data_IF_323217182798
#
_entry.id   IF_323217182798
#
_cell.length_a   1.000
_cell.length_b   1.000
_cell.length_c   1.000
_cell.angle_alpha   90.00
_cell.angle_beta   90.00
_cell.angle_gamma   90.00
#
_symmetry.space_group_name_H-M   'P 1'
#
loop_
_entity.id
_entity.type
_entity.pdbx_description
1 polymer ?
#
# COMPACT_ATOMS: atom_id res chain seq x y z
N UNK A 1 -12.99 36.67 0.69
CA UNK A 1 -12.02 36.05 0.14
C UNK A 1 -10.66 36.51 1.03
N UNK A 2 -10.36 37.54 1.70
CA UNK A 2 -9.18 37.98 2.27
C UNK A 2 -9.04 37.10 3.92
N UNK A 3 -10.73 36.62 4.62
CA UNK A 3 -10.34 36.22 5.37
C UNK A 3 -9.58 34.93 5.08
N UNK A 4 -10.35 34.16 4.18
CA UNK A 4 -10.23 32.92 3.89
C UNK A 4 -8.69 32.27 3.80
N UNK A 5 -8.15 33.51 3.07
CA UNK A 5 -6.74 33.54 2.62
C UNK A 5 -5.76 33.75 4.06
N UNK A 6 -6.29 34.49 5.01
CA UNK A 6 -5.55 34.80 5.99
C UNK A 6 -5.51 33.32 6.83
N UNK A 7 -6.89 32.78 7.11
CA UNK A 7 -7.13 31.75 8.06
C UNK A 7 -6.34 30.56 7.39
N UNK A 8 -6.49 30.12 5.59
CA UNK A 8 -5.14 29.18 5.61
C UNK A 8 -3.87 29.72 5.83
N UNK A 9 -3.32 31.07 5.60
CA UNK A 9 -1.73 30.83 6.30
C UNK A 9 -1.91 31.33 7.42
N UNK A 10 -2.73 31.21 8.26
CA UNK A 10 -2.88 30.96 9.70
C UNK A 10 -2.49 29.38 9.65
N UNK A 11 -3.57 28.95 9.17
CA UNK A 11 -3.43 27.33 9.52
C UNK A 11 -2.14 26.45 9.11
N UNK A 12 -1.51 27.29 7.84
CA UNK A 12 -0.50 26.43 7.49
C UNK A 12 0.86 26.72 8.33
N UNK A 13 1.19 28.25 8.70
CA UNK A 13 2.18 28.66 9.96
C UNK A 13 2.29 28.17 11.12
N UNK A 14 0.65 27.90 11.64
CA UNK A 14 0.07 26.69 12.70
C UNK A 14 1.35 25.37 12.86
N UNK A 15 0.84 25.01 11.61
CA UNK A 15 1.08 23.20 11.16
C UNK A 15 2.84 23.51 11.04
N UNK A 16 3.18 24.52 10.40
CA UNK A 16 4.81 24.55 10.11
C UNK A 16 5.49 24.53 11.54
N UNK A 17 4.90 25.57 12.30
CA UNK A 17 5.37 26.20 13.81
C UNK A 17 4.72 24.72 14.73
N UNK A 18 3.72 24.01 14.66
CA UNK A 18 3.71 23.09 15.72
C UNK A 18 3.83 21.29 15.06
N UNK A 19 4.31 21.69 13.80
CA UNK A 19 4.90 20.11 13.50
C UNK A 19 5.84 19.45 14.63
N UNK A 20 5.08 18.18 15.27
CA UNK A 20 6.21 17.35 15.91
C UNK A 20 7.40 17.27 15.42
N UNK A 21 8.49 17.26 15.43
CA UNK A 21 9.48 16.36 14.77
C UNK A 21 9.25 14.75 14.49
N UNK A 22 8.68 14.66 13.65
CA UNK A 22 8.44 12.86 13.23
C UNK A 22 10.34 13.04 13.56
N UNK A 23 10.52 11.87 14.83
CA UNK A 23 11.68 11.78 14.75
C UNK A 23 11.89 11.02 13.54
N UNK A 24 12.92 11.11 12.88
CA UNK A 24 13.98 11.10 11.43
C UNK A 24 14.95 10.25 11.83
N UNK A 25 14.38 8.95 13.01
CA UNK A 25 15.41 8.09 12.74
C UNK A 25 15.40 7.23 11.76
N UNK A 26 16.79 7.33 10.87
CA UNK A 26 16.96 6.77 9.76
C UNK A 26 17.42 5.73 10.64
N UNK A 27 16.70 4.41 10.31
CA UNK A 27 17.14 3.24 10.67
C UNK A 27 18.81 2.53 9.99
N UNK A 28 19.27 2.39 10.66
CA UNK A 28 20.67 2.09 9.63
C UNK A 28 20.57 0.16 9.65
N UNK A 29 19.53 0.55 9.00
CA UNK A 29 19.47 -0.71 7.97
C UNK A 29 20.87 -1.29 7.52
N UNK A 30 21.62 -0.43 7.32
CA UNK A 30 22.99 -1.68 6.35
C UNK A 30 23.94 -1.80 7.45
N UNK A 31 23.25 -1.85 8.75
CA UNK A 31 24.34 -2.16 10.01
C UNK A 31 23.36 -3.78 10.81
N UNK A 32 22.72 -4.02 9.95
CA UNK A 32 21.81 -5.20 9.97
C UNK A 32 22.44 -6.22 8.94
N UNK A 33 23.57 -7.22 9.27
CA UNK A 33 24.19 -8.02 8.84
C UNK A 33 22.92 -8.78 8.05
N UNK A 34 23.27 -9.00 6.30
CA UNK A 34 22.21 -9.41 5.60
C UNK A 34 20.66 -9.00 5.49
N UNK A 35 19.95 -7.97 6.33
CA UNK A 35 19.19 -7.29 5.64
C UNK A 35 19.33 -5.95 4.51
N UNK A 36 19.07 -6.31 3.61
CA UNK A 36 18.75 -5.25 2.70
C UNK A 36 17.10 -4.33 2.12
N UNK A 37 17.08 -3.37 2.00
CA UNK A 37 15.77 -2.93 1.01
C UNK A 37 15.74 -2.13 0.23
N UNK A 38 15.24 -2.36 -0.90
CA UNK A 38 14.75 -1.39 -1.68
C UNK A 38 13.42 -1.42 -2.43
N UNK A 39 13.18 0.01 -2.98
CA UNK A 39 12.20 0.76 -3.54
C UNK A 39 11.33 -0.21 -4.60
N UNK A 40 10.33 -0.76 -5.33
CA UNK A 40 9.90 -1.30 -6.15
C UNK A 40 8.66 -0.55 -6.67
N UNK A 41 8.87 0.53 -7.51
CA UNK A 41 7.72 1.02 -8.29
C UNK A 41 7.17 0.65 -9.34
N UNK A 42 5.65 0.43 -9.12
CA UNK A 42 4.93 -0.49 -9.93
C UNK A 42 3.66 1.09 -10.41
N UNK A 43 3.74 1.88 -10.05
CA UNK A 43 2.57 2.76 -10.91
C UNK A 43 3.07 4.01 -10.29
N UNK A 44 3.34 5.61 -11.28
CA UNK A 44 2.91 6.64 -10.84
C UNK A 44 2.12 7.23 -11.44
N UNK A 45 1.93 8.55 -11.36
CA UNK A 45 0.56 9.53 -11.75
C UNK A 45 1.84 10.37 -12.36
N UNK A 46 1.22 10.63 -13.34
CA UNK A 46 1.88 11.77 -14.19
C UNK A 46 0.73 12.86 -14.36
N UNK A 47 1.30 13.89 -13.05
CA UNK A 47 0.34 15.02 -12.63
C UNK A 47 1.54 16.24 -13.23
N UNK A 48 0.65 17.46 -13.89
CA UNK A 48 1.12 18.73 -13.97
C UNK A 48 1.10 20.05 -13.01
N UNK A 49 0.83 19.17 -12.13
CA UNK A 49 0.57 20.02 -10.72
C UNK A 49 2.03 18.98 -10.17
N UNK A 50 2.72 19.91 -8.98
CA UNK A 50 4.25 19.83 -7.83
C UNK A 50 3.91 18.46 -7.41
N UNK A 51 2.75 17.64 -7.19
CA UNK A 51 2.64 16.48 -6.39
C UNK A 51 2.53 15.62 -7.40
N UNK A 52 2.91 14.30 -7.20
CA UNK A 52 3.23 13.32 -7.38
C UNK A 52 2.78 12.10 -6.52
N UNK A 53 1.83 10.84 -7.20
CA UNK A 53 1.53 9.74 -6.02
C UNK A 53 2.54 8.33 -7.02
N UNK A 54 3.13 7.48 -6.26
CA UNK A 54 3.67 6.29 -6.66
C UNK A 54 2.88 5.21 -5.64
N UNK A 55 2.67 4.12 -6.54
CA UNK A 55 2.44 3.24 -5.71
C UNK A 55 3.25 1.75 -5.61
N UNK A 56 3.83 0.66 -4.89
CA UNK A 56 4.69 0.11 -5.07
C UNK A 56 5.05 -0.61 -3.77
N UNK A 57 6.33 -1.66 -3.76
CA UNK A 57 6.15 -2.68 -2.50
C UNK A 57 8.23 -1.78 -1.98
N UNK A 58 8.27 -2.29 -0.69
CA UNK A 58 9.27 -2.13 -0.36
C UNK A 58 9.97 -3.95 -0.27
N UNK A 59 10.42 -4.17 -1.25
CA UNK A 59 11.42 -5.74 -1.12
C UNK A 59 12.11 -5.58 -0.04
N UNK A 60 12.09 -6.69 1.28
CA UNK A 60 12.99 -6.59 1.96
C UNK A 60 13.71 -7.85 1.95
N UNK A 61 15.00 -7.88 1.99
CA UNK A 61 15.76 -8.69 1.60
C UNK A 61 16.48 -9.57 3.22
N UNK A 62 16.22 -10.95 3.46
CA UNK A 62 16.35 -10.39 4.95
C UNK A 62 17.02 -12.46 5.04
N UNK A 63 18.17 -12.71 6.01
CA UNK A 63 18.90 -13.99 6.11
C UNK A 63 17.19 -15.31 6.08
N UNK A 64 16.37 -14.66 6.69
CA UNK A 64 15.36 -16.24 6.99
C UNK A 64 14.39 -15.77 5.63
N UNK A 65 14.39 -15.60 4.57
CA UNK A 65 14.07 -15.51 3.43
C UNK A 65 13.17 -13.76 3.32
N UNK A 66 13.41 -13.42 1.80
CA UNK A 66 12.50 -12.54 1.62
C UNK A 66 11.19 -12.00 1.91
N UNK A 67 10.76 -10.71 2.12
CA UNK A 67 9.31 -10.38 1.80
C UNK A 67 8.96 -8.69 1.86
N UNK A 68 7.80 -8.24 1.39
CA UNK A 68 7.45 -7.55 0.77
C UNK A 68 6.75 -6.57 2.28
N UNK A 69 7.18 -5.01 1.92
CA UNK A 69 6.12 -4.31 2.68
C UNK A 69 5.52 -3.56 1.74
N UNK A 70 3.98 -3.74 1.22
CA UNK A 70 2.93 -3.73 0.87
C UNK A 70 3.01 -4.21 -0.27
N UNK A 71 2.16 -3.48 -1.87
CA UNK A 71 2.13 -4.42 -3.07
C UNK A 71 1.67 -3.41 -4.03
N UNK A 72 1.62 -2.63 -3.76
CA UNK A 72 1.23 -1.45 -4.96
C UNK A 72 -0.37 -1.57 -5.18
N UNK A 73 -1.23 -1.21 -6.63
CA UNK A 73 -2.40 -1.55 -6.83
C UNK A 73 -2.35 -2.44 -7.98
N UNK A 74 -3.50 -3.21 -7.82
CA UNK A 74 -3.67 -4.63 -9.15
C UNK A 74 -3.61 -4.20 -9.96
N UNK A 75 -2.54 -5.09 -11.10
CA UNK A 75 -2.41 -5.39 -12.30
C UNK A 75 -3.66 -5.71 -13.49
N UNK A 76 -5.07 -6.47 -12.55
CA UNK A 76 -6.41 -6.66 -12.54
C UNK A 76 -6.96 -5.36 -12.35
N UNK A 77 -6.70 -4.01 -12.09
CA UNK A 77 -7.96 -3.40 -11.21
C UNK A 77 -8.97 -2.67 -11.52
N UNK A 78 -8.64 -2.71 -13.44
CA UNK A 78 -10.63 -2.53 -14.43
C UNK A 78 -11.13 -3.66 -13.81
N UNK A 79 -10.99 -4.87 -13.51
CA UNK A 79 -11.82 -6.18 -13.54
C UNK A 79 -12.36 -5.81 -12.10
N UNK A 80 -11.24 -5.60 -11.32
CA UNK A 80 -11.49 -5.84 -9.94
C UNK A 80 -12.77 -4.69 -9.64
N UNK A 81 -12.45 -2.94 -10.20
CA UNK A 81 -13.56 -2.76 -9.95
C UNK A 81 -14.74 -2.46 -11.06
N UNK A 82 -15.13 -3.77 -11.76
CA UNK A 82 -16.10 -4.04 -12.34
C UNK A 82 -16.95 -4.03 -12.24
N UNK A 83 -17.43 -4.63 -10.55
CA UNK A 83 -18.51 -5.02 -9.42
C UNK A 83 -19.78 -3.52 -9.13
N UNK A 84 -18.92 -2.73 -9.71
CA UNK A 84 -19.21 -1.42 -9.05
C UNK A 84 -20.06 -0.46 -9.64
N UNK A 85 -20.86 0.53 -9.52
CA UNK A 85 -21.69 1.10 -10.67
C UNK A 85 -21.10 2.04 -11.45
N UNK A 86 -21.47 2.35 -13.12
CA UNK A 86 -20.75 3.04 -13.84
C UNK A 86 -19.89 4.01 -13.00
N UNK A 87 -20.59 5.07 -12.55
CA UNK A 87 -20.12 6.28 -12.00
C UNK A 87 -19.12 5.93 -10.98
N UNK A 88 -19.36 4.93 -9.83
CA UNK A 88 -18.49 4.50 -8.75
C UNK A 88 -17.32 4.15 -9.27
N UNK A 89 -17.39 3.02 -10.81
CA UNK A 89 -16.41 2.69 -10.98
C UNK A 89 -14.73 3.68 -12.32
N UNK A 90 -15.81 4.58 -12.88
CA UNK A 90 -15.22 5.63 -13.27
C UNK A 90 -14.55 6.63 -12.32
N UNK A 91 -15.02 6.72 -10.88
CA UNK A 91 -14.13 7.77 -9.93
C UNK A 91 -13.28 6.93 -9.27
N UNK A 92 -13.66 5.50 -8.92
CA UNK A 92 -11.87 4.41 -8.71
C UNK A 92 -10.69 4.28 -9.65
N UNK A 93 -11.55 4.11 -11.16
CA UNK A 93 -10.40 4.32 -12.10
C UNK A 93 -9.88 5.79 -12.23
N UNK A 94 -10.27 6.78 -12.19
CA UNK A 94 -9.76 8.13 -12.38
C UNK A 94 -9.20 8.52 -11.12
N UNK A 95 -9.03 7.96 -9.85
CA UNK A 95 -8.37 7.93 -9.16
C UNK A 95 -7.14 7.17 -8.58
N UNK A 96 -7.26 6.02 -7.76
CA UNK A 96 -6.45 4.78 -7.83
C UNK A 96 -6.19 4.48 -8.99
N UNK A 97 -6.76 4.35 -10.43
CA UNK A 97 -6.73 3.58 -11.59
C UNK A 97 -5.75 4.46 -11.97
N UNK A 98 -5.15 5.43 -11.44
CA UNK A 98 -3.96 6.19 -12.33
C UNK A 98 -2.61 5.79 -11.96
N UNK A 99 -2.52 4.44 -10.81
CA UNK A 99 -1.96 4.46 -10.33
C UNK A 99 -1.41 2.54 -10.56
N UNK A 100 -2.49 2.20 -11.45
CA UNK A 100 -2.53 0.58 -12.14
C UNK A 100 -1.04 0.54 -12.66
N UNK A 101 -0.13 -0.66 -12.31
CA UNK A 101 0.97 -0.93 -12.78
C UNK A 101 1.37 -1.20 -14.51
N UNK A 102 1.88 -0.64 -15.09
CA UNK A 102 2.14 -1.42 -16.81
C UNK A 102 2.68 -2.12 -16.44
N UNK A 103 3.57 -2.94 -15.35
CA UNK A 103 4.38 -3.80 -14.99
C UNK A 103 3.46 -4.90 -14.09
N UNK A 104 2.85 -5.66 -13.82
CA UNK A 104 2.64 -6.65 -12.76
C UNK A 104 3.82 -6.69 -11.56
N UNK A 105 3.71 -6.82 -10.54
CA UNK A 105 4.38 -6.75 -9.37
C UNK A 105 5.86 -7.91 -9.46
N UNK A 106 5.04 -9.43 -9.94
CA UNK A 106 5.92 -10.26 -10.16
C UNK A 106 7.36 -10.27 -11.15
N UNK A 107 7.00 -9.00 -12.32
CA UNK A 107 8.04 -8.76 -13.50
C UNK A 107 8.31 -8.04 -13.04
N UNK A 108 7.66 -6.97 -12.20
CA UNK A 108 8.87 -5.82 -11.55
C UNK A 108 9.77 -6.28 -10.33
N UNK A 109 9.55 -7.00 -9.29
CA UNK A 109 10.42 -7.95 -8.51
C UNK A 109 11.57 -8.80 -9.23
N UNK A 110 11.22 -9.47 -10.40
CA UNK A 110 12.32 -9.87 -11.45
C UNK A 110 12.98 -8.86 -11.74
N UNK A 111 12.90 -7.74 -12.62
CA UNK A 111 13.58 -6.73 -12.35
C UNK A 111 14.68 -6.34 -11.69
N UNK A 112 13.88 -6.59 -10.26
CA UNK A 112 14.87 -5.78 -8.85
C UNK A 112 15.38 -6.89 -8.58
N UNK A 113 15.75 -8.09 -9.20
CA UNK A 113 16.66 -9.55 -9.35
C UNK A 113 16.09 -10.09 -8.00
N UNK A 114 14.73 -10.38 -7.59
CA UNK A 114 14.01 -11.17 -6.88
C UNK A 114 12.91 -12.19 -7.99
N UNK A 115 13.29 -13.36 -7.20
CA UNK A 115 12.19 -14.47 -7.89
C UNK A 115 11.21 -14.49 -7.16
N UNK A 116 10.13 -14.08 -7.58
CA UNK A 116 8.83 -14.14 -7.22
C UNK A 116 8.03 -15.39 -6.37
N UNK A 117 8.89 -16.42 -6.83
CA UNK A 117 8.61 -17.75 -5.80
C UNK A 117 8.91 -18.05 -4.89
N UNK A 118 10.23 -17.19 -4.52
CA UNK A 118 11.30 -17.68 -3.31
C UNK A 118 10.34 -16.57 -2.25
N UNK A 119 10.01 -15.61 -2.59
CA UNK A 119 9.31 -14.70 -1.72
C UNK A 119 8.20 -15.27 -0.98
N UNK A 120 8.39 -15.18 0.73
CA UNK A 120 7.82 -15.74 1.95
C UNK A 120 6.61 -15.14 2.36
N UNK A 121 6.81 -13.94 2.50
CA UNK A 121 5.83 -12.98 3.57
C UNK A 121 5.22 -12.12 2.19
N UNK A 122 4.19 -11.37 2.96
CA UNK A 122 4.13 -9.93 2.81
C UNK A 122 3.13 -9.28 3.77
N UNK A 123 3.60 -8.40 4.06
CA UNK A 123 3.44 -6.88 5.61
C UNK A 123 3.33 -6.31 4.73
N UNK A 124 1.65 -6.00 4.95
CA UNK A 124 0.46 -4.69 4.51
C UNK A 124 0.66 -3.51 5.96
N UNK A 125 1.00 -2.26 5.42
CA UNK A 125 0.54 -1.50 6.14
C UNK A 125 -0.74 -1.24 6.55
N UNK A 126 -1.79 -1.56 5.56
CA UNK A 126 -2.94 -1.50 5.45
C UNK A 126 -3.22 -1.91 4.79
N UNK A 127 -4.87 -2.19 4.15
CA UNK A 127 -5.29 -2.93 2.72
C UNK A 127 -6.22 -2.32 1.81
N UNK A 128 -5.47 -1.08 1.80
CA UNK A 128 -6.33 -0.06 0.64
C UNK A 128 -5.83 -0.27 -0.47
N UNK A 129 -6.78 0.18 -1.68
CA UNK A 129 -6.51 -0.31 -3.17
C UNK A 129 -4.75 -0.47 -3.71
N UNK A 130 -3.95 0.67 -3.55
CA UNK A 130 -2.87 1.07 -3.73
C UNK A 130 -1.64 0.17 -2.67
N UNK A 131 -2.10 -0.79 -1.89
CA UNK A 131 -0.97 -1.01 -0.69
C UNK A 131 -1.46 -2.62 -0.84
N UNK A 132 -2.44 -3.40 -1.11
CA UNK A 132 -3.11 -4.59 -1.18
C UNK A 132 -3.22 -5.48 -2.68
N UNK A 133 -2.95 -4.36 -3.62
CA UNK A 133 -4.15 -4.58 -4.89
C UNK A 133 -2.96 -6.18 -5.78
N UNK A 134 -1.18 -5.22 -5.32
CA UNK A 134 -0.55 -6.58 -6.08
C UNK A 134 -0.24 -7.78 -5.07
N UNK A 135 -1.17 -8.22 -4.46
CA UNK A 135 -1.09 -9.47 -3.84
C UNK A 135 -2.05 -10.22 -4.66
N UNK A 136 -3.04 -9.99 -5.65
CA UNK A 136 -3.75 -10.77 -6.35
C UNK A 136 -2.86 -11.72 -7.38
N UNK A 137 -1.61 -10.94 -7.79
CA UNK A 137 -0.83 -11.39 -8.90
C UNK A 137 0.62 -12.29 -8.17
N UNK A 138 0.44 -12.26 -6.86
CA UNK A 138 1.08 -13.18 -5.82
C UNK A 138 0.51 -13.82 -4.72
N UNK A 139 -0.28 -14.68 -5.56
CA UNK A 139 -1.62 -15.78 -4.31
C UNK A 139 -1.29 -16.72 -3.21
N UNK A 140 0.37 -17.04 -3.52
CA UNK A 140 1.29 -17.92 -2.85
C UNK A 140 1.69 -17.12 -1.32
N UNK A 141 1.45 -15.95 -1.42
CA UNK A 141 2.55 -15.31 0.15
C UNK A 141 1.92 -15.49 1.13
N UNK A 142 2.47 -15.39 2.03
CA UNK A 142 1.69 -15.21 3.73
C UNK A 142 1.69 -14.14 3.79
N UNK A 143 0.54 -13.78 4.19
CA UNK A 143 0.18 -12.15 4.29
C UNK A 143 0.28 -12.08 5.99
N UNK A 144 0.98 -11.26 6.26
CA UNK A 144 1.19 -10.50 7.58
C UNK A 144 0.51 -9.29 8.00
N UNK A 145 -0.24 -9.20 8.20
CA UNK A 145 -1.26 -7.83 8.79
C UNK A 145 -1.97 -7.93 10.38
N UNK A 146 -2.58 -6.99 11.04
CA UNK A 146 -2.74 -6.63 11.98
C UNK A 146 -4.89 -7.40 12.00
N UNK A 147 -5.09 -7.53 12.77
CA UNK A 147 -6.60 -8.10 13.02
C UNK A 147 -7.51 -7.02 12.33
N UNK A 148 -7.51 -5.74 13.07
CA UNK A 148 -8.39 -4.55 12.72
C UNK A 148 -8.54 -4.13 11.02
N UNK A 149 -6.98 -4.56 10.61
CA UNK A 149 -6.96 -4.59 8.99
C UNK A 149 -8.01 -5.86 8.16
N UNK A 150 -8.01 -6.95 8.86
CA UNK A 150 -8.38 -8.15 8.40
C UNK A 150 -9.57 -7.69 8.67
N UNK A 151 -10.01 -7.11 9.51
CA UNK A 151 -11.50 -6.71 9.81
C UNK A 151 -12.23 -5.70 8.84
N UNK A 152 -11.42 -4.67 9.00
CA UNK A 152 -11.64 -3.83 7.66
C UNK A 152 -11.99 -4.12 6.41
N UNK A 153 -10.95 -5.03 5.78
CA UNK A 153 -10.99 -5.94 4.58
C UNK A 153 -12.27 -6.93 4.23
N UNK A 154 -13.01 -7.15 5.35
CA UNK A 154 -13.78 -8.03 5.27
C UNK A 154 -15.20 -6.73 5.47
N UNK A 155 -14.92 -5.79 5.94
CA UNK A 155 -16.41 -5.30 6.65
C UNK A 155 -17.35 -4.39 4.79
N UNK A 156 -18.53 -5.04 5.07
CA UNK A 156 -19.18 -4.97 3.22
C UNK A 156 -19.18 -3.42 3.25
N UNK A 157 -19.34 -2.34 4.35
CA UNK A 157 -19.16 -0.79 4.03
C UNK A 157 -18.29 -0.40 3.49
N UNK A 158 -16.64 -0.81 3.88
CA UNK A 158 -15.44 -0.68 3.74
C UNK A 158 -15.74 -1.14 1.76
N UNK A 159 -16.04 -2.29 1.42
CA UNK A 159 -16.00 -2.30 0.58
C UNK A 159 -16.91 -1.78 -0.75
N UNK A 160 -18.01 -1.43 -0.22
CA UNK A 160 -19.02 -0.65 -0.88
C UNK A 160 -18.86 0.75 -1.18
N UNK A 161 -17.57 1.16 -0.43
CA UNK A 161 -17.23 2.68 -0.44
C UNK A 161 -15.60 2.57 -1.35
N UNK A 162 -15.29 0.96 -1.83
CA UNK A 162 -13.90 0.68 -2.34
C UNK A 162 -12.53 0.84 -1.70
N UNK A 163 -13.01 1.29 -0.18
CA UNK A 163 -11.50 1.16 0.25
C UNK A 163 -10.53 0.25 0.04
N UNK A 164 -11.29 -1.04 -0.16
CA UNK A 164 -10.75 -2.11 -0.18
C UNK A 164 -11.35 -3.07 -1.19
N UNK A 165 -10.85 -3.96 -2.22
CA UNK A 165 -11.82 -4.31 -3.34
C UNK A 165 -12.37 -5.57 -2.43
N UNK A 166 -13.34 -6.08 -2.94
CA UNK A 166 -13.95 -7.63 -2.85
C UNK A 166 -12.74 -8.21 -3.46
N UNK A 167 -12.38 -8.13 -4.14
CA UNK A 167 -11.29 -9.04 -4.93
C UNK A 167 -10.21 -9.45 -3.89
N UNK A 168 -9.70 -8.43 -3.06
CA UNK A 168 -8.21 -8.16 -2.42
C UNK A 168 -8.72 -9.28 -1.09
N UNK A 169 -10.23 -9.33 -0.26
CA UNK A 169 -10.58 -10.82 0.40
C UNK A 169 -10.17 -11.73 0.05
N UNK A 170 -9.83 -12.30 -1.53
CA UNK A 170 -9.79 -13.90 -1.68
C UNK A 170 -8.37 -14.36 -1.53
N UNK A 171 -7.55 -13.14 -1.27
CA UNK A 171 -6.15 -13.46 -1.29
C UNK A 171 -5.27 -13.06 0.25
N UNK A 172 -6.14 -12.10 0.75
CA UNK A 172 -6.08 -11.80 2.05
C UNK A 172 -6.41 -13.07 3.19
N UNK A 173 -5.88 -13.33 4.44
CA UNK A 173 -6.60 -14.53 5.31
C UNK A 173 -7.87 -13.99 5.94
N UNK A 174 -8.45 -15.49 6.22
CA UNK A 174 -9.47 -15.12 7.07
C UNK A 174 -10.04 -13.91 8.63
N UNK A 175 -10.29 -13.65 9.21
CA UNK A 175 -10.48 -12.77 10.21
C UNK A 175 -10.16 -13.54 11.18
N UNK A 176 -10.50 -14.62 11.19
CA UNK A 176 -10.01 -15.77 12.66
C UNK A 176 -8.45 -15.99 12.14
N UNK A 177 -7.64 -15.71 11.60
CA UNK A 177 -6.44 -15.73 11.21
C UNK A 177 -5.77 -15.42 12.46
N UNK A 178 -4.35 -15.93 12.89
CA UNK A 178 -3.15 -15.72 13.23
C UNK A 178 -2.79 -14.03 12.77
N UNK A 179 -2.82 -13.01 13.55
CA UNK A 179 -2.69 -11.71 12.88
C UNK A 179 -1.13 -11.34 13.42
N UNK A 180 -0.54 -9.89 13.18
CA UNK A 180 1.17 -9.34 13.66
C UNK A 180 0.42 -8.89 14.87
N UNK A 181 0.75 -9.18 16.07
CA UNK A 181 0.71 -8.26 17.21
C UNK A 181 1.84 -7.15 17.26
N UNK A 182 0.90 -6.13 17.48
CA UNK A 182 2.11 -5.01 17.68
C UNK A 182 2.19 -4.32 19.32
N UNK A 183 3.29 -4.82 20.07
CA UNK A 183 3.74 -4.43 21.54
C UNK A 183 3.73 -2.87 21.16
N UNK A 184 3.20 -2.82 21.17
CA UNK A 184 3.07 -0.60 21.49
C UNK A 184 3.83 -0.78 22.42
N UNK A 185 5.09 -0.94 23.17
CA UNK A 185 5.77 -0.60 24.40
C UNK A 185 6.27 0.62 24.14
N UNK A 186 5.76 1.74 25.06
CA UNK A 186 5.63 3.05 24.94
C UNK A 186 7.43 3.28 25.35
#
# INVERSE_FOLDING_TARGET
MLLVLLVAIGAAAFYVLHRTPHSRAIPSIANVPGLSACWIETGKTFSHFSVGMTAGSILVRHPAGDLLIDTGNSSHFAQDVGIYPFWFRLKLASLAGQLNPDVPLPAMLRRGGEDPAKLRWAILSHVHLDHAGGLTDLPHLTVLTTREELLFANDPGAQAKGYVLGAYGKVLPKPSAPTLQFEAKP
#
